data_IF_126001777800
#
_entry.id   IF_126001777800
#
_cell.length_a   1.000
_cell.length_b   1.000
_cell.length_c   1.000
_cell.angle_alpha   90.00
_cell.angle_beta   90.00
_cell.angle_gamma   90.00
#
_symmetry.space_group_name_H-M   'P 1'
#
loop_
_entity.id
_entity.type
_entity.pdbx_description
1 polymer ?
#
# COMPACT_ATOMS: atom_id res chain seq x y z
N UNK A 1 -11.05 46.90 -9.56
CA UNK A 1 -12.44 47.13 -8.90
C UNK A 1 -12.95 45.21 -9.01
N UNK A 2 -12.50 44.58 -9.63
CA UNK A 2 -12.89 43.04 -9.26
C UNK A 2 -11.56 42.05 -8.95
N UNK A 3 -10.05 42.52 -9.04
CA UNK A 3 -9.63 42.63 -8.70
C UNK A 3 -8.83 42.85 -7.21
N UNK A 4 -10.18 43.71 -6.10
CA UNK A 4 -9.67 43.95 -5.28
C UNK A 4 -10.66 43.14 -4.23
N UNK A 5 -9.26 42.78 -3.63
CA UNK A 5 -10.14 41.32 -2.08
C UNK A 5 -10.96 41.75 -1.38
N UNK A 6 -10.98 43.32 -0.91
CA UNK A 6 -11.99 44.12 0.12
C UNK A 6 -13.96 43.96 -0.72
N UNK A 7 -13.64 43.81 -1.80
CA UNK A 7 -14.99 43.11 -2.52
C UNK A 7 -15.34 41.63 -2.42
N UNK A 8 -15.43 40.65 -2.13
CA UNK A 8 -15.24 39.62 -2.01
C UNK A 8 -15.66 39.19 -1.18
N UNK A 9 -16.70 37.79 -0.99
CA UNK A 9 -17.17 37.06 -0.25
C UNK A 9 -16.43 36.60 0.69
N UNK A 10 -16.10 36.47 1.89
CA UNK A 10 -15.49 35.55 2.72
C UNK A 10 -16.23 34.62 3.68
N UNK A 11 -15.97 33.63 4.08
CA UNK A 11 -16.45 32.94 4.38
C UNK A 11 -15.82 32.69 6.50
N UNK A 12 -16.68 31.88 7.30
CA UNK A 12 -16.37 31.81 8.18
C UNK A 12 -14.79 31.59 8.89
N UNK A 13 -14.38 30.98 8.09
CA UNK A 13 -13.17 30.56 8.61
C UNK A 13 -11.76 31.48 7.11
N UNK A 14 -12.60 33.13 7.00
CA UNK A 14 -11.62 34.01 5.86
C UNK A 14 -11.25 33.20 4.67
N UNK A 15 -11.89 32.47 3.87
CA UNK A 15 -11.25 31.84 2.90
C UNK A 15 -12.41 32.79 1.91
N UNK A 16 -11.78 32.98 0.41
CA UNK A 16 -12.87 33.43 -0.34
C UNK A 16 -14.27 31.89 -0.89
N UNK A 17 -15.50 32.70 -0.93
CA UNK A 17 -16.74 31.71 -1.08
C UNK A 17 -16.49 30.82 -2.88
N UNK A 18 -16.19 30.40 -3.11
CA UNK A 18 -16.70 29.43 -4.10
C UNK A 18 -17.90 28.93 -4.56
N UNK A 19 -18.38 29.63 -5.73
CA UNK A 19 -19.62 29.92 -6.32
C UNK A 19 -19.78 29.44 -8.18
N UNK A 20 -20.78 29.61 -8.57
CA UNK A 20 -21.18 28.91 -9.31
C UNK A 20 -22.81 29.14 -10.82
N UNK A 21 -22.27 29.47 -12.12
CA UNK A 21 -23.38 30.07 -12.61
C UNK A 21 -24.20 29.28 -13.30
N UNK A 22 -23.77 27.34 -12.75
CA UNK A 22 -24.43 26.41 -13.28
C UNK A 22 -25.74 26.40 -12.57
N UNK A 23 -27.23 25.59 -12.98
CA UNK A 23 -27.87 25.14 -12.56
C UNK A 23 -27.59 24.38 -11.66
N UNK A 24 -27.91 24.83 -9.89
CA UNK A 24 -27.73 23.13 -8.84
C UNK A 24 -26.04 23.66 -8.26
N UNK A 25 -25.39 24.64 -9.13
CA UNK A 25 -24.48 25.12 -8.37
C UNK A 25 -24.61 26.19 -7.04
N UNK A 26 -23.67 26.52 -6.11
CA UNK A 26 -23.55 27.44 -4.84
C UNK A 26 -24.01 29.06 -5.71
N UNK A 27 -24.99 29.39 -5.45
CA UNK A 27 -25.45 30.76 -5.99
C UNK A 27 -25.17 32.01 -4.69
N UNK A 28 -24.61 32.40 -5.42
CA UNK A 28 -24.51 34.11 -4.39
C UNK A 28 -25.48 35.20 -3.56
N UNK A 29 -25.39 35.26 -2.64
CA UNK A 29 -26.56 36.45 -2.08
C UNK A 29 -26.47 37.27 -3.02
N UNK A 30 -27.85 38.12 -2.66
CA UNK A 30 -28.34 39.09 -3.38
C UNK A 30 -27.21 40.38 -3.12
N UNK A 31 -27.10 41.13 -4.39
CA UNK A 31 -25.82 42.07 -4.23
C UNK A 31 -24.55 41.57 -4.88
N UNK A 32 -24.15 40.22 -4.85
CA UNK A 32 -23.07 39.43 -5.62
C UNK A 32 -23.34 38.68 -6.98
N UNK A 33 -22.54 38.73 -7.53
CA UNK A 33 -22.38 37.84 -8.67
C UNK A 33 -21.02 36.96 -8.86
N UNK A 34 -21.23 35.91 -9.20
CA UNK A 34 -19.88 35.10 -9.62
C UNK A 34 -18.90 34.87 -10.85
N UNK A 35 -17.95 35.38 -10.64
CA UNK A 35 -16.93 35.64 -11.16
C UNK A 35 -15.55 34.88 -11.52
N UNK A 36 -15.02 34.24 -12.35
CA UNK A 36 -13.78 33.96 -12.08
C UNK A 36 -12.59 34.23 -11.73
N UNK A 37 -12.22 35.07 -10.63
CA UNK A 37 -11.02 35.60 -9.91
C UNK A 37 -10.48 35.21 -8.99
N UNK A 38 -9.38 35.55 -8.76
CA UNK A 38 -8.21 35.00 -7.32
C UNK A 38 -7.63 33.99 -7.57
N UNK A 39 -7.32 33.62 -6.75
CA UNK A 39 -5.80 32.22 -6.29
C UNK A 39 -6.91 31.46 -6.20
N UNK A 40 -6.62 30.32 -6.62
CA UNK A 40 -7.05 29.09 -6.50
C UNK A 40 -7.14 28.60 -5.30
N UNK A 41 -7.68 27.32 -4.49
CA UNK A 41 -7.90 27.09 -2.87
C UNK A 41 -6.89 26.34 -2.96
N UNK A 42 -6.70 26.30 -1.54
CA UNK A 42 -5.61 25.64 -0.93
C UNK A 42 -4.23 26.53 -1.66
N UNK A 43 -3.76 27.33 -1.34
CA UNK A 43 -2.79 28.18 -1.97
C UNK A 43 -2.15 27.78 -3.46
N UNK A 44 -3.05 27.43 -4.24
CA UNK A 44 -3.35 27.17 -5.46
C UNK A 44 -3.02 25.80 -5.93
N UNK A 45 -2.63 24.71 -4.52
CA UNK A 45 -2.78 23.17 -4.71
C UNK A 45 -3.77 22.48 -5.79
N UNK A 46 -5.20 23.68 -5.24
CA UNK A 46 -6.22 22.62 -5.65
C UNK A 46 -6.99 23.40 -7.14
N UNK A 47 -6.39 22.80 -8.03
CA UNK A 47 -6.86 23.24 -9.40
C UNK A 47 -6.81 21.95 -10.81
N UNK A 48 -7.91 22.47 -11.59
CA UNK A 48 -7.75 21.77 -12.56
C UNK A 48 -7.07 22.52 -14.22
N UNK A 49 -6.53 23.63 -13.66
CA UNK A 49 -6.15 24.25 -14.79
C UNK A 49 -4.88 24.05 -16.00
N UNK A 50 -4.41 23.37 -14.84
CA UNK A 50 -3.09 22.59 -15.70
C UNK A 50 -2.89 21.10 -15.22
N UNK A 51 -1.83 20.62 -16.46
CA UNK A 51 -1.93 19.05 -16.80
C UNK A 51 -1.55 18.07 -14.78
N UNK A 52 -0.75 18.86 -14.83
CA UNK A 52 0.38 17.99 -13.46
C UNK A 52 -0.34 18.70 -12.11
N UNK A 53 -1.01 19.96 -11.95
CA UNK A 53 -1.90 19.77 -10.51
C UNK A 53 -3.25 18.97 -10.57
N UNK A 54 -3.78 18.96 -12.16
CA UNK A 54 -5.01 18.22 -12.26
C UNK A 54 -4.68 16.85 -12.29
N UNK A 55 -3.66 16.30 -12.49
CA UNK A 55 -3.21 14.95 -11.91
C UNK A 55 -3.07 14.73 -10.54
N UNK A 56 -2.42 15.76 -9.87
CA UNK A 56 -2.34 15.59 -8.37
C UNK A 56 -3.74 15.48 -7.68
N UNK A 57 -4.48 16.49 -8.30
CA UNK A 57 -5.48 16.77 -7.69
C UNK A 57 -6.51 15.41 -7.92
N UNK A 58 -6.18 14.94 -9.05
CA UNK A 58 -6.99 13.54 -9.64
C UNK A 58 -6.57 12.25 -8.54
N UNK A 59 -5.13 12.24 -8.09
CA UNK A 59 -4.85 11.29 -7.67
C UNK A 59 -5.05 11.30 -6.46
N UNK A 60 -4.77 12.72 -5.36
CA UNK A 60 -6.03 12.71 -3.97
C UNK A 60 -7.12 12.04 -4.18
N UNK A 61 -7.92 12.29 -5.37
CA UNK A 61 -9.36 11.81 -5.36
C UNK A 61 -9.15 10.37 -5.36
N UNK A 62 -8.20 9.36 -6.29
CA UNK A 62 -8.34 8.04 -6.49
C UNK A 62 -7.73 7.93 -5.11
N UNK A 63 -7.10 8.30 -4.22
CA UNK A 63 -6.75 7.90 -2.44
C UNK A 63 -7.41 7.94 -1.91
N UNK A 64 -8.27 8.39 -1.98
CA UNK A 64 -9.78 9.11 -0.78
C UNK A 64 -9.05 10.01 -0.14
N UNK A 65 -7.93 10.96 -0.53
CA UNK A 65 -7.78 11.56 0.57
C UNK A 65 -7.68 12.89 0.62
N UNK A 66 -8.73 13.16 1.88
CA UNK A 66 -9.55 14.53 2.34
C UNK A 66 -10.11 15.14 0.70
N UNK A 67 -11.13 14.29 -0.14
CA UNK A 67 -11.35 14.21 -1.62
C UNK A 67 -13.04 14.94 -1.09
N UNK A 68 -13.19 14.42 0.14
CA UNK A 68 -14.70 15.64 0.06
C UNK A 68 -14.70 16.91 0.21
N UNK A 69 -13.70 17.72 0.42
CA UNK A 69 -13.30 19.21 0.42
C UNK A 69 -13.19 19.41 -1.30
N UNK A 70 -12.29 18.85 -2.13
CA UNK A 70 -12.21 18.89 -3.05
C UNK A 70 -13.54 18.87 -4.02
N UNK A 71 -14.15 17.66 -3.61
CA UNK A 71 -15.91 17.34 -4.01
C UNK A 71 -16.31 18.41 -3.75
N UNK A 72 -16.72 19.03 -2.65
CA UNK A 72 -17.80 20.18 -1.96
C UNK A 72 -17.66 21.42 -3.08
N UNK A 73 -16.00 21.90 -3.11
CA UNK A 73 -15.46 22.84 -3.86
C UNK A 73 -15.93 23.19 -5.65
N UNK A 74 -15.62 21.37 -6.28
CA UNK A 74 -15.90 21.15 -7.20
C UNK A 74 -17.34 21.05 -7.67
N UNK A 75 -18.47 20.85 -7.00
CA UNK A 75 -19.90 20.88 -6.33
C UNK A 75 -20.37 21.94 -6.63
N UNK A 76 -19.94 22.84 -6.04
CA UNK A 76 -20.16 24.75 -5.84
C UNK A 76 -19.88 25.25 -6.61
N UNK A 77 -18.86 25.23 -7.20
CA UNK A 77 -18.60 25.67 -8.67
C UNK A 77 -19.05 25.08 -9.84
N UNK A 78 -19.16 23.71 -10.07
CA UNK A 78 -19.74 22.99 -11.39
C UNK A 78 -20.97 22.40 -11.61
N UNK A 79 -21.86 22.57 -10.27
CA UNK A 79 -22.93 22.23 -9.63
C UNK A 79 -23.15 20.55 -9.75
N UNK A 80 -24.22 19.90 -9.49
CA UNK A 80 -24.52 18.54 -9.42
C UNK A 80 -24.28 17.85 -10.81
N UNK A 81 -23.59 17.83 -11.83
CA UNK A 81 -23.56 17.03 -12.82
C UNK A 81 -22.21 16.73 -12.54
N UNK A 82 -21.15 17.30 -12.02
CA UNK A 82 -20.11 16.90 -11.41
C UNK A 82 -20.03 15.66 -10.75
N UNK A 83 -21.08 15.40 -10.19
CA UNK A 83 -20.80 13.99 -9.27
C UNK A 83 -20.71 12.52 -10.31
N UNK A 84 -20.90 12.76 -11.41
CA UNK A 84 -20.72 11.80 -12.33
C UNK A 84 -19.24 11.77 -12.39
N UNK A 85 -19.05 12.21 -12.60
CA UNK A 85 -17.22 12.55 -12.62
C UNK A 85 -16.25 11.86 -11.80
N UNK A 86 -16.51 12.56 -10.32
CA UNK A 86 -16.16 11.33 -9.12
C UNK A 86 -16.68 10.55 -8.86
N UNK A 87 -17.72 10.16 -9.28
CA UNK A 87 -18.53 8.56 -10.02
C UNK A 87 -17.29 7.68 -10.38
N UNK A 88 -16.95 8.08 -11.75
CA UNK A 88 -16.43 7.41 -12.34
C UNK A 88 -14.97 7.30 -11.94
N UNK A 89 -14.38 8.36 -11.36
CA UNK A 89 -12.84 8.48 -11.06
C UNK A 89 -12.85 7.76 -9.92
N UNK A 90 -13.13 8.21 -8.65
CA UNK A 90 -13.29 7.09 -7.06
C UNK A 90 -13.88 5.75 -7.38
N UNK A 91 -14.71 4.98 -7.87
CA UNK A 91 -15.11 3.50 -8.55
C UNK A 91 -14.35 3.03 -9.22
N UNK A 92 -13.69 3.51 -10.37
CA UNK A 92 -12.63 2.97 -11.19
C UNK A 92 -11.17 3.19 -10.37
N UNK A 93 -10.92 4.61 -10.41
CA UNK A 93 -9.50 4.68 -9.97
C UNK A 93 -9.14 3.55 -8.09
N UNK A 94 -10.16 3.71 -7.54
CA UNK A 94 -9.82 2.76 -6.33
C UNK A 94 -9.71 1.53 -6.61
N UNK A 95 -10.86 1.14 -7.41
CA UNK A 95 -10.35 -0.26 -7.92
C UNK A 95 -9.12 -1.01 -9.06
N UNK A 96 -8.56 -0.05 -9.40
CA UNK A 96 -7.39 0.21 -10.65
C UNK A 96 -6.27 0.01 -9.14
N UNK A 97 -6.37 0.46 -8.28
CA UNK A 97 -5.47 0.92 -6.84
C UNK A 97 -5.26 -0.18 -6.44
N UNK A 98 -6.27 -0.67 -5.72
CA UNK A 98 -6.27 -2.18 -5.35
C UNK A 98 -6.21 -3.35 -5.57
N UNK A 99 -6.11 -3.44 -7.11
CA UNK A 99 -6.06 -4.37 -7.63
C UNK A 99 -3.97 -4.11 -8.01
N UNK A 100 -3.78 -3.11 -8.23
CA UNK A 100 -2.34 -3.24 -8.60
C UNK A 100 -1.22 -3.30 -6.71
N UNK A 101 -2.07 -2.77 -6.20
CA UNK A 101 -1.56 -3.53 -4.62
C UNK A 101 -1.38 -4.48 -4.45
N UNK A 102 -2.78 -5.53 -4.94
CA UNK A 102 -2.69 -6.92 -4.63
C UNK A 102 -1.83 -7.42 -5.29
N UNK A 103 -1.34 -7.31 -6.41
CA UNK A 103 -0.41 -7.42 -7.46
C UNK A 103 0.76 -7.78 -6.96
N UNK A 104 1.32 -5.99 -6.47
CA UNK A 104 2.62 -5.98 -6.13
C UNK A 104 2.67 -6.28 -4.39
N UNK A 105 1.97 -6.83 -3.42
CA UNK A 105 1.86 -7.34 -2.44
C UNK A 105 1.91 -8.93 -3.10
N UNK A 106 1.51 -9.52 -3.74
CA UNK A 106 1.58 -10.95 -4.31
C UNK A 106 2.64 -11.21 -4.65
N UNK A 107 3.70 -10.47 -5.65
CA UNK A 107 4.82 -10.52 -6.56
C UNK A 107 6.19 -10.95 -4.68
N UNK A 108 6.20 -9.85 -4.10
CA UNK A 108 6.31 -9.96 -3.01
C UNK A 108 6.36 -11.23 -1.87
N UNK A 109 5.71 -11.38 -1.93
CA UNK A 109 5.58 -12.72 -1.13
C UNK A 109 6.00 -14.47 -1.26
N UNK A 110 5.20 -14.12 -2.76
CA UNK A 110 6.35 -14.83 -3.82
C UNK A 110 8.01 -14.99 -3.59
N UNK A 111 8.34 -14.06 -3.99
CA UNK A 111 10.13 -13.74 -3.49
C UNK A 111 10.31 -14.50 -2.39
N UNK A 112 9.50 -13.61 -0.94
CA UNK A 112 9.64 -14.09 0.19
C UNK A 112 9.94 -15.29 0.72
N UNK A 113 8.99 -16.12 0.10
CA UNK A 113 8.38 -17.81 -0.17
C UNK A 113 9.10 -18.57 -0.33
N UNK A 114 10.13 -18.08 -1.66
CA UNK A 114 10.57 -18.98 -2.18
C UNK A 114 12.30 -18.69 -1.25
N UNK A 115 12.60 -17.60 -1.11
CA UNK A 115 14.26 -17.58 -0.54
C UNK A 115 13.76 -18.12 1.18
N UNK A 116 12.70 -18.38 1.97
CA UNK A 116 12.36 -19.40 2.94
C UNK A 116 12.53 -20.74 2.60
N UNK A 117 12.14 -21.01 1.24
CA UNK A 117 12.40 -22.65 1.48
C UNK A 117 13.64 -23.09 0.62
N UNK A 118 14.23 -22.44 0.00
CA UNK A 118 15.94 -22.77 -0.35
C UNK A 118 16.84 -22.71 1.09
N UNK A 119 16.35 -21.91 2.13
CA UNK A 119 17.43 -22.01 3.21
C UNK A 119 16.85 -22.83 3.85
N UNK A 120 15.32 -23.64 4.10
CA UNK A 120 15.47 -24.90 4.93
C UNK A 120 16.40 -25.98 4.63
N UNK A 121 17.17 -26.21 5.78
CA UNK A 121 17.83 -27.25 5.76
C UNK A 121 17.44 -28.78 5.60
N UNK A 122 18.14 -29.09 4.62
CA UNK A 122 17.64 -30.18 3.79
C UNK A 122 16.97 -31.81 4.76
N UNK A 123 15.78 -32.04 4.99
CA UNK A 123 15.08 -32.46 5.77
C UNK A 123 15.96 -33.65 6.15
N UNK A 124 16.59 -33.89 6.77
CA UNK A 124 17.12 -35.52 7.56
C UNK A 124 15.74 -36.21 7.29
N UNK A 125 15.68 -37.04 6.30
CA UNK A 125 14.89 -38.00 5.82
C UNK A 125 14.23 -38.98 6.89
N UNK A 126 13.59 -39.22 8.05
CA UNK A 126 13.80 -40.25 9.05
C UNK A 126 13.66 -41.69 8.29
N UNK A 127 14.32 -42.10 7.01
CA UNK A 127 14.21 -43.53 6.51
C UNK A 127 15.20 -43.55 5.42
N UNK A 128 16.22 -43.43 5.93
CA UNK A 128 17.47 -44.64 5.95
C UNK A 128 18.35 -44.77 7.27
N UNK A 129 18.11 -45.59 8.03
CA UNK A 129 18.28 -46.87 8.57
C UNK A 129 17.47 -48.27 7.63
N UNK A 130 18.00 -48.94 7.09
CA UNK A 130 17.65 -50.56 6.59
C UNK A 130 17.88 -50.79 5.38
N UNK A 131 18.87 -50.02 4.61
CA UNK A 131 19.79 -52.01 4.09
C UNK A 131 20.83 -51.73 3.73
N UNK A 132 21.99 -51.50 4.22
CA UNK A 132 23.20 -52.36 3.42
C UNK A 132 23.77 -53.04 4.78
N UNK A 133 22.88 -54.19 5.38
CA UNK A 133 23.90 -55.16 6.22
C UNK A 133 22.88 -56.23 5.72
N UNK A 134 23.34 -57.42 4.58
CA UNK A 134 23.11 -58.44 3.97
C UNK A 134 23.87 -59.30 5.47
N UNK A 135 23.19 -60.60 5.61
CA UNK A 135 23.34 -61.67 6.17
C UNK A 135 24.80 -62.32 6.53
N UNK A 136 25.82 -62.17 7.57
CA UNK A 136 26.51 -63.41 8.13
C UNK A 136 27.62 -62.73 9.29
N UNK A 137 27.14 -63.45 10.67
CA UNK A 137 28.10 -63.50 11.74
C UNK A 137 27.52 -62.39 12.55
N UNK A 138 26.98 -63.23 13.77
CA UNK A 138 27.07 -62.48 14.73
C UNK A 138 28.42 -62.26 15.43
N UNK A 139 28.05 -60.77 15.89
CA UNK A 139 29.16 -60.72 17.23
C UNK A 139 28.20 -60.01 18.05
N UNK A 140 27.64 -61.12 18.88
CA UNK A 140 27.22 -59.65 20.47
C UNK A 140 28.50 -59.37 21.20
N UNK A 141 28.54 -57.77 21.07
CA UNK A 141 29.38 -57.24 22.07
C UNK A 141 29.05 -58.16 23.28
N UNK A 142 30.07 -58.86 24.05
CA UNK A 142 30.30 -59.29 25.40
C UNK A 142 31.78 -58.75 26.05
N UNK A 143 31.39 -57.86 26.81
CA UNK A 143 32.17 -56.62 27.93
C UNK A 143 32.93 -57.39 28.70
N UNK A 144 33.28 -58.81 27.72
CA UNK A 144 34.61 -59.64 28.60
C UNK A 144 36.09 -59.48 27.91
N UNK A 145 35.77 -59.00 26.68
CA UNK A 145 36.93 -58.98 25.71
C UNK A 145 37.22 -57.78 25.98
N UNK A 146 36.62 -56.14 26.59
CA UNK A 146 37.37 -55.13 27.16
C UNK A 146 38.13 -55.10 28.05
N UNK A 147 37.94 -56.02 29.19
CA UNK A 147 38.75 -56.00 30.40
C UNK A 147 40.12 -57.04 29.91
N UNK A 148 39.99 -57.46 29.07
CA UNK A 148 41.48 -58.25 28.41
C UNK A 148 42.35 -57.26 27.96
N UNK A 149 42.24 -56.44 27.06
CA UNK A 149 42.90 -55.23 26.52
C UNK A 149 43.42 -54.63 27.89
N UNK A 150 42.60 -53.87 28.58
CA UNK A 150 43.26 -53.31 29.55
C UNK A 150 43.97 -54.16 30.51
N UNK A 151 43.53 -55.30 30.81
CA UNK A 151 45.26 -56.05 31.25
C UNK A 151 46.12 -56.35 30.66
N UNK A 152 46.06 -56.21 29.21
CA UNK A 152 47.52 -56.24 28.42
C UNK A 152 48.33 -55.02 28.32
N UNK A 153 47.91 -54.44 28.32
CA UNK A 153 48.26 -52.67 28.12
C UNK A 153 49.19 -52.77 29.70
N UNK A 154 48.84 -52.92 30.81
CA UNK A 154 49.48 -52.48 32.16
C UNK A 154 50.89 -53.62 32.25
N UNK A 155 50.81 -54.08 31.41
CA UNK A 155 51.98 -55.18 31.43
C UNK A 155 53.18 -55.05 30.97
N UNK A 156 53.04 -53.49 30.22
CA UNK A 156 53.77 -53.54 28.82
C UNK A 156 54.58 -52.48 29.01
N UNK A 157 54.28 -51.68 30.57
CA UNK A 157 55.51 -50.94 31.13
C UNK A 157 56.32 -51.14 31.66
N UNK A 158 57.20 -52.02 31.70
CA UNK A 158 58.52 -52.14 32.67
C UNK A 158 59.80 -52.51 31.89
#
# INVERSE_FOLDING_TARGET
WVWDEDHWLFNVNEDPVICGNTTGARHCPEGYFCVQVGENPNHGYTNFDNFLWSMLTTFQLITLDYWENVYNMVLASCGPMSVVFFTVVVFFGSFYLINLMLAVVALSYEEEAEITQEEKPLPVHPTEIRTSISPSSAVELNTTSALANYATEAGKKK
#
